data_IF_794703632862
#
_entry.id   IF_794703632862
#
_cell.length_a   1.000
_cell.length_b   1.000
_cell.length_c   1.000
_cell.angle_alpha   90.00
_cell.angle_beta   90.00
_cell.angle_gamma   90.00
#
_symmetry.space_group_name_H-M   'P 1'
#
loop_
_entity.id
_entity.type
_entity.pdbx_description
1 polymer ?
#
# COMPACT_ATOMS: atom_id res chain seq x y z
N UNK A 1 -14.72 -1.79 -7.88
CA UNK A 1 -13.69 -0.73 -7.56
C UNK A 1 -13.99 -0.13 -6.13
N UNK A 2 -13.23 -0.93 -5.63
CA UNK A 2 -12.66 -0.38 -3.79
C UNK A 2 -11.73 -0.09 -3.64
N UNK A 3 -11.84 1.51 -3.45
CA UNK A 3 -10.39 2.20 -3.08
C UNK A 3 -9.77 1.69 -2.03
N UNK A 4 -10.14 1.33 -0.66
CA UNK A 4 -9.34 0.91 0.58
C UNK A 4 -8.68 -0.56 0.02
N UNK A 5 -9.05 -1.19 -0.61
CA UNK A 5 -9.11 -2.69 -1.60
C UNK A 5 -7.93 -2.86 -2.12
N UNK A 6 -7.63 -1.33 -3.19
CA UNK A 6 -6.82 -1.33 -4.04
C UNK A 6 -5.69 -0.94 -3.28
N UNK A 7 -5.66 -0.13 -1.92
CA UNK A 7 -4.38 0.34 -1.79
C UNK A 7 -3.67 -0.85 -0.84
N UNK A 8 -4.80 -1.86 -0.58
CA UNK A 8 -4.11 -2.87 0.47
C UNK A 8 -3.57 -3.84 -0.82
N UNK A 9 -3.78 -4.35 -1.92
CA UNK A 9 -3.42 -4.95 -2.58
C UNK A 9 -2.19 -4.01 -3.48
N UNK A 10 -1.82 -3.07 -3.43
CA UNK A 10 -0.45 -2.37 -3.79
C UNK A 10 0.52 -2.40 -2.40
N UNK A 11 0.21 -2.31 -1.41
CA UNK A 11 0.77 -2.89 -0.55
C UNK A 11 1.53 -3.82 -0.12
N UNK A 12 0.53 -5.09 -0.23
CA UNK A 12 0.79 -6.48 -0.46
C UNK A 12 1.92 -6.54 -1.76
N UNK A 13 1.44 -6.14 -2.54
CA UNK A 13 2.40 -6.41 -3.92
C UNK A 13 3.98 -5.59 -3.42
N UNK A 14 4.01 -4.82 -3.36
CA UNK A 14 5.41 -3.96 -2.59
C UNK A 14 5.95 -5.13 -1.59
N UNK A 15 5.27 -5.49 -0.37
CA UNK A 15 6.23 -6.16 0.68
C UNK A 15 6.28 -7.80 -0.13
N UNK A 16 5.39 -8.08 -1.02
CA UNK A 16 5.72 -9.88 -1.71
C UNK A 16 7.17 -9.70 -2.66
N UNK A 17 7.24 -8.48 -3.08
CA UNK A 17 8.05 -8.66 -4.25
C UNK A 17 9.22 -7.16 -4.18
N UNK A 18 9.59 -6.91 -2.77
CA UNK A 18 10.09 -6.17 -1.64
C UNK A 18 10.57 -4.48 -2.97
N UNK A 19 9.59 -4.45 -3.23
CA UNK A 19 9.26 -3.05 -3.72
C UNK A 19 9.28 -2.13 -3.25
N UNK A 20 9.75 -0.60 -3.10
CA UNK A 20 9.39 0.26 -2.51
C UNK A 20 8.08 1.00 -3.03
N UNK A 21 7.60 1.85 -2.08
CA UNK A 21 6.29 2.47 -2.04
C UNK A 21 6.70 3.32 -3.50
N UNK A 22 7.63 3.67 -3.31
CA UNK A 22 7.97 5.03 -4.52
C UNK A 22 7.45 4.23 -5.85
N UNK A 23 7.89 3.24 -6.20
CA UNK A 23 7.26 2.39 -7.42
C UNK A 23 5.84 2.97 -7.80
N UNK A 24 4.80 2.78 -7.06
CA UNK A 24 3.26 3.53 -7.26
C UNK A 24 3.45 5.05 -7.84
N UNK A 25 4.47 5.64 -7.84
CA UNK A 25 4.66 7.02 -8.52
C UNK A 25 5.33 7.08 -9.67
N UNK A 26 5.45 5.76 -9.96
CA UNK A 26 6.43 5.35 -11.48
C UNK A 26 5.20 5.68 -12.18
N UNK A 27 5.92 6.23 -13.50
CA UNK A 27 5.12 6.83 -15.14
C UNK A 27 4.71 5.46 -15.91
N UNK A 28 5.53 5.18 -15.32
CA UNK A 28 5.45 4.01 -16.84
C UNK A 28 4.17 3.08 -15.82
N UNK A 29 4.54 2.67 -14.63
CA UNK A 29 3.15 2.16 -13.97
C UNK A 29 1.74 2.70 -14.14
N UNK A 30 1.98 4.29 -14.08
CA UNK A 30 0.49 4.91 -14.35
C UNK A 30 -0.04 4.95 -15.91
N UNK A 31 1.01 4.77 -16.57
CA UNK A 31 0.81 4.41 -17.94
C UNK A 31 0.28 2.83 -18.51
N UNK A 32 0.89 2.16 -17.05
CA UNK A 32 0.54 0.61 -17.76
C UNK A 32 -0.83 0.42 -17.20
N UNK A 33 -1.46 0.93 -15.89
CA UNK A 33 -2.50 1.06 -15.38
C UNK A 33 -3.61 1.75 -16.19
N UNK A 34 -3.04 3.20 -16.73
CA UNK A 34 -4.26 3.66 -17.70
C UNK A 34 -4.61 2.90 -18.92
N UNK A 35 -3.82 2.21 -19.70
CA UNK A 35 -3.73 1.28 -20.68
C UNK A 35 -4.50 0.35 -20.73
N UNK A 36 -4.23 -0.60 -19.62
CA UNK A 36 -5.44 -1.51 -19.08
C UNK A 36 -6.53 -1.45 -18.50
N UNK A 37 -7.09 -0.65 -17.82
CA UNK A 37 -7.79 0.51 -17.32
C UNK A 37 -8.14 1.71 -17.24
N UNK A 38 -8.40 2.29 -17.78
CA UNK A 38 -8.09 3.81 -18.15
C UNK A 38 -9.43 4.60 -17.12
N UNK A 39 -8.61 5.38 -16.41
CA UNK A 39 -9.11 6.21 -15.34
C UNK A 39 -9.28 5.78 -13.85
N UNK A 40 -9.07 4.34 -13.55
CA UNK A 40 -7.84 3.79 -12.65
C UNK A 40 -7.08 5.00 -11.86
N UNK A 41 -6.99 5.59 -10.78
CA UNK A 41 -5.83 6.64 -9.81
C UNK A 41 -5.55 5.27 -9.32
N UNK A 42 -4.08 4.79 -9.55
CA UNK A 42 -3.34 4.10 -8.37
C UNK A 42 -3.00 4.79 -6.85
N UNK A 43 -2.69 4.49 -5.77
CA UNK A 43 -2.74 4.97 -4.60
C UNK A 43 -1.13 5.67 -4.61
N UNK A 44 -1.06 7.16 -4.70
CA UNK A 44 0.50 7.07 -4.56
C UNK A 44 1.24 6.46 -3.06
N UNK A 45 2.83 6.24 -3.79
CA UNK A 45 3.39 6.15 -2.26
C UNK A 45 3.20 6.48 -1.01
N UNK A 46 2.69 7.64 -0.82
CA UNK A 46 2.72 8.38 0.46
C UNK A 46 1.19 7.88 1.52
N UNK A 47 0.35 7.52 0.63
CA UNK A 47 -0.94 6.80 1.03
C UNK A 47 -0.89 5.62 1.53
N UNK A 48 0.13 4.59 0.37
CA UNK A 48 0.80 3.17 0.67
C UNK A 48 1.17 3.04 2.35
N UNK A 49 2.41 4.21 2.10
CA UNK A 49 3.51 3.84 3.24
C UNK A 49 2.25 4.58 4.50
N UNK A 50 1.68 5.68 4.67
CA UNK A 50 0.41 5.66 5.52
C UNK A 50 -0.17 4.71 6.35
N UNK A 51 -1.00 3.95 5.31
CA UNK A 51 -1.68 2.92 5.91
C UNK A 51 -0.94 1.74 6.05
N UNK A 52 -0.26 1.38 5.44
CA UNK A 52 0.80 0.36 6.41
C UNK A 52 1.54 0.53 7.72
N UNK A 53 1.59 1.88 7.83
CA UNK A 53 1.87 2.46 9.22
C UNK A 53 1.16 2.63 10.17
N UNK A 54 0.16 2.94 9.37
CA UNK A 54 -1.15 2.88 10.25
C UNK A 54 -1.50 1.60 11.50
N UNK A 55 -1.37 0.67 9.80
CA UNK A 55 -1.39 -1.16 10.58
C UNK A 55 -0.59 -1.22 11.97
N UNK A 56 1.00 -0.98 10.94
CA UNK A 56 2.16 -1.11 11.88
C UNK A 56 1.56 -0.92 13.37
N UNK A 57 1.12 0.67 13.85
CA UNK A 57 0.75 1.07 14.76
C UNK A 57 -0.03 0.05 15.76
N UNK A 58 -1.21 0.08 14.82
CA UNK A 58 -1.57 -0.61 15.73
C UNK A 58 -1.91 -2.32 15.98
N UNK A 59 -1.19 -2.96 15.60
CA UNK A 59 -0.40 -3.98 15.61
C UNK A 59 0.12 -4.24 16.62
N UNK A 60 1.33 -2.73 16.62
CA UNK A 60 1.96 -2.72 17.51
C UNK A 60 1.96 -2.76 19.15
N UNK A 61 0.33 -2.23 18.86
CA UNK A 61 0.24 -2.01 20.36
C UNK A 61 -0.71 -3.69 21.21
N UNK A 62 -1.09 -4.44 20.25
CA UNK A 62 -1.00 -5.85 20.71
C UNK A 62 0.10 -6.69 20.43
N UNK A 63 1.07 -6.76 19.88
CA UNK A 63 2.09 -6.88 20.75
C UNK A 63 2.73 -6.69 21.76
N UNK A 64 2.52 -5.18 22.34
CA UNK A 64 3.29 -4.80 23.52
C UNK A 64 2.27 -4.91 24.50
N UNK A 65 0.99 -5.25 24.51
CA UNK A 65 -0.04 -6.11 25.56
C UNK A 65 0.55 -6.94 25.44
N UNK A 66 0.75 -8.48 24.75
CA UNK A 66 1.75 -9.39 25.06
C UNK A 66 3.08 -9.46 25.41
N UNK A 67 3.83 -8.50 25.77
CA UNK A 67 4.88 -8.49 26.42
C UNK A 67 4.74 -8.00 27.79
N UNK A 68 3.87 -6.88 28.41
CA UNK A 68 3.32 -6.66 29.29
C UNK A 68 2.70 -7.90 30.18
N UNK A 69 2.00 -8.31 30.15
CA UNK A 69 1.40 -9.32 30.27
C UNK A 69 2.30 -10.51 30.92
#
# INVERSE_FOLDING_TARGET
>A
YNEAWHHTICAIWCATNKHSFASQDDEWYHMEVELLRPGTIPPSSKIVAHDVGTLYAEYGKVVHWYIEV
#
